data_IF_189535073581
#
_entry.id   IF_189535073581
#
_cell.length_a   1.000
_cell.length_b   1.000
_cell.length_c   1.000
_cell.angle_alpha   90.00
_cell.angle_beta   90.00
_cell.angle_gamma   90.00
#
_symmetry.space_group_name_H-M   'P 1'
#
loop_
_entity.id
_entity.type
_entity.pdbx_description
1 polymer ?
#
# COMPACT_ATOMS: atom_id res chain seq x y z
N UNK A 1 -12.00 27.05 -42.84
CA UNK A 1 -11.78 25.71 -42.05
C UNK A 1 -10.71 25.47 -41.86
N UNK A 2 -10.14 25.10 -40.61
CA UNK A 2 -9.06 24.69 -40.03
C UNK A 2 -8.90 23.31 -40.02
N UNK A 3 -8.10 22.21 -40.51
CA UNK A 3 -7.59 20.80 -40.64
C UNK A 3 -6.72 21.00 -39.35
N UNK A 4 -7.20 20.08 -38.49
CA UNK A 4 -6.17 19.65 -37.32
C UNK A 4 -5.71 18.29 -37.94
N UNK A 5 -4.49 17.75 -37.99
CA UNK A 5 -3.53 16.72 -38.38
C UNK A 5 -3.92 16.16 -37.14
N UNK A 6 -4.41 14.90 -36.54
CA UNK A 6 -4.79 13.90 -35.63
C UNK A 6 -2.99 13.21 -35.80
N UNK A 7 -2.34 13.53 -34.65
CA UNK A 7 -1.11 12.61 -34.65
C UNK A 7 -1.33 11.32 -33.93
N UNK A 8 -0.91 10.19 -35.08
CA UNK A 8 -1.47 8.71 -34.11
C UNK A 8 -0.24 8.15 -33.35
N UNK A 9 -0.27 8.19 -32.20
CA UNK A 9 0.57 7.66 -31.27
C UNK A 9 0.47 6.32 -31.52
N UNK A 10 1.16 5.51 -31.76
CA UNK A 10 0.95 4.00 -32.05
C UNK A 10 1.03 3.13 -30.70
N UNK A 11 -0.16 2.57 -30.06
CA UNK A 11 -0.28 2.01 -29.01
C UNK A 11 0.88 0.43 -28.96
N UNK A 12 1.21 -0.07 -30.00
CA UNK A 12 1.84 -1.33 -30.31
C UNK A 12 2.93 -1.37 -28.99
N UNK A 13 3.56 -0.95 -28.35
CA UNK A 13 4.33 -1.13 -27.74
C UNK A 13 4.37 -1.20 -26.13
N UNK A 14 3.05 -1.03 -26.10
CA UNK A 14 2.54 -1.32 -24.59
C UNK A 14 1.56 -2.51 -24.52
N UNK A 15 1.74 -3.61 -25.81
CA UNK A 15 0.70 -4.53 -25.37
C UNK A 15 1.56 -5.76 -25.26
N UNK A 16 3.03 -5.81 -25.69
CA UNK A 16 4.30 -6.74 -25.24
C UNK A 16 4.49 -6.86 -24.04
N UNK A 17 4.48 -5.84 -23.05
CA UNK A 17 5.02 -6.23 -21.93
C UNK A 17 4.13 -6.98 -20.84
N UNK A 18 2.65 -6.52 -21.41
CA UNK A 18 1.27 -7.70 -20.58
C UNK A 18 1.39 -9.12 -20.94
N UNK A 19 2.01 -9.32 -22.06
CA UNK A 19 1.77 -10.65 -22.78
C UNK A 19 3.02 -11.77 -21.85
N UNK A 20 3.63 -10.96 -21.76
CA UNK A 20 4.90 -11.78 -20.77
C UNK A 20 4.82 -12.15 -19.32
N UNK A 21 4.24 -10.92 -18.55
CA UNK A 21 3.60 -11.05 -17.38
C UNK A 21 2.79 -11.89 -16.92
N UNK A 22 1.38 -12.16 -18.17
CA UNK A 22 0.30 -12.57 -17.82
C UNK A 22 0.08 -14.52 -18.08
N UNK A 23 1.67 -14.90 -18.36
CA UNK A 23 1.88 -16.32 -18.37
C UNK A 23 2.99 -17.40 -17.31
N UNK A 24 2.02 -17.30 -16.19
CA UNK A 24 2.49 -17.86 -14.98
C UNK A 24 1.14 -18.16 -14.44
N UNK A 25 0.80 -19.58 -14.87
CA UNK A 25 -0.15 -20.13 -14.59
C UNK A 25 0.42 -21.84 -13.47
N UNK A 26 0.86 -21.01 -12.61
CA UNK A 26 1.13 -21.90 -11.46
C UNK A 26 -0.21 -21.98 -10.83
N UNK A 27 -1.43 -22.88 -10.80
CA UNK A 27 -2.58 -22.80 -10.69
C UNK A 27 -2.02 -23.97 -9.22
N UNK A 28 -1.87 -23.32 -7.94
CA UNK A 28 -1.86 -23.89 -6.49
C UNK A 28 -3.25 -23.57 -6.36
N UNK A 29 -4.16 -24.92 -6.21
CA UNK A 29 -5.15 -25.61 -5.64
C UNK A 29 -5.11 -25.36 -4.17
N UNK A 30 -5.82 -24.13 -3.55
CA UNK A 30 -6.47 -24.63 -2.31
C UNK A 30 -7.42 -25.18 -1.51
N UNK A 31 -7.46 -26.07 -0.77
CA UNK A 31 -8.86 -26.21 -0.18
C UNK A 31 -9.62 -24.86 0.08
N UNK A 32 -10.58 -25.43 -0.04
CA UNK A 32 -11.90 -23.95 0.95
C UNK A 32 -11.66 -23.63 2.32
N UNK A 33 -11.40 -21.86 2.11
CA UNK A 33 -11.13 -21.78 3.69
C UNK A 33 -12.52 -22.25 4.83
N UNK A 34 -11.41 -23.01 6.02
CA UNK A 34 -12.50 -23.75 7.39
C UNK A 34 -13.46 -22.73 7.31
N UNK A 35 -13.11 -21.15 8.47
CA UNK A 35 -13.59 -20.32 8.41
C UNK A 35 -13.96 -19.33 7.52
N UNK A 36 -14.57 -18.65 6.46
CA UNK A 36 -14.45 -18.04 5.69
C UNK A 36 -14.57 -16.41 6.73
N UNK A 37 -13.92 -15.40 6.41
CA UNK A 37 -13.67 -13.99 6.82
C UNK A 37 -14.20 -13.40 5.76
N UNK A 38 -15.22 -13.05 6.40
CA UNK A 38 -16.67 -11.48 5.57
C UNK A 38 -15.55 -10.34 5.53
N UNK A 39 -16.33 -9.59 4.91
CA UNK A 39 -15.77 -8.23 3.92
C UNK A 39 -15.98 -7.35 5.55
N UNK A 40 -16.78 -7.61 6.70
CA UNK A 40 -16.92 -6.81 7.48
C UNK A 40 -15.99 -7.44 8.59
N UNK A 41 -15.53 -8.36 8.73
CA UNK A 41 -14.50 -9.25 9.42
C UNK A 41 -12.99 -8.10 8.85
N UNK A 42 -12.47 -8.59 8.04
CA UNK A 42 -11.58 -7.89 6.82
C UNK A 42 -11.48 -6.49 7.43
N UNK A 43 -12.40 -5.65 7.10
CA UNK A 43 -12.40 -4.21 7.17
C UNK A 43 -12.10 -4.01 8.82
N UNK A 44 -12.37 -4.71 10.04
CA UNK A 44 -12.10 -4.68 11.04
C UNK A 44 -10.97 -4.99 11.39
N UNK A 45 -10.31 -6.15 11.20
CA UNK A 45 -8.98 -6.50 11.36
C UNK A 45 -7.97 -5.72 10.50
N UNK A 46 -8.26 -4.93 9.64
CA UNK A 46 -6.79 -4.17 8.79
C UNK A 46 -7.25 -2.51 9.35
N UNK A 47 -8.17 -2.92 9.90
CA UNK A 47 -8.50 -1.11 10.94
C UNK A 47 -7.50 -1.43 11.96
N UNK A 48 -7.62 -2.53 12.88
CA UNK A 48 -7.19 -2.55 14.15
C UNK A 48 -5.88 -2.82 13.81
N UNK A 49 -5.15 -3.55 12.51
CA UNK A 49 -3.37 -3.48 12.42
C UNK A 49 -3.38 -2.30 12.12
N UNK A 50 -3.59 -1.44 11.24
CA UNK A 50 -3.24 -0.18 11.34
C UNK A 50 -3.28 0.77 12.23
N UNK A 51 -4.29 1.01 12.51
CA UNK A 51 -3.92 1.63 14.35
C UNK A 51 -2.84 1.19 15.35
N UNK A 52 -3.19 -0.16 15.35
CA UNK A 52 -1.68 -0.66 16.45
C UNK A 52 -0.39 -0.16 15.71
N UNK A 53 -0.09 0.06 14.33
CA UNK A 53 0.93 0.37 13.61
C UNK A 53 1.36 1.78 14.23
N UNK A 54 -0.08 2.87 13.85
CA UNK A 54 0.62 4.47 13.30
C UNK A 54 -0.13 4.86 14.66
N UNK A 55 -0.82 4.52 15.91
CA UNK A 55 -1.11 4.99 17.30
C UNK A 55 0.16 5.10 17.96
N UNK A 56 1.52 4.11 18.34
CA UNK A 56 2.34 4.19 18.89
C UNK A 56 3.42 5.14 17.83
N UNK A 57 3.69 5.11 16.62
CA UNK A 57 4.37 5.31 15.91
C UNK A 57 3.46 7.35 15.74
N UNK A 58 2.59 7.33 15.70
CA UNK A 58 1.82 8.93 16.07
C UNK A 58 2.47 9.37 17.20
N UNK A 59 1.97 8.46 18.02
CA UNK A 59 2.42 9.64 19.51
C UNK A 59 3.76 9.32 20.20
N UNK A 60 5.00 8.72 19.05
CA UNK A 60 6.58 9.01 19.41
C UNK A 60 6.85 10.46 18.51
N UNK A 61 5.38 10.84 17.37
CA UNK A 61 6.18 11.88 16.52
C UNK A 61 5.67 12.85 17.26
N UNK A 62 4.49 12.40 17.41
CA UNK A 62 3.56 13.87 18.44
C UNK A 62 4.83 14.70 19.83
N UNK A 63 5.23 13.84 20.21
CA UNK A 63 6.56 13.90 21.32
C UNK A 63 7.79 14.54 21.09
N UNK A 64 7.87 14.14 19.61
CA UNK A 64 9.51 15.16 19.23
C UNK A 64 9.72 16.57 19.79
N UNK A 65 8.92 17.23 19.63
CA UNK A 65 9.08 18.94 20.33
C UNK A 65 9.86 18.62 21.53
N UNK A 66 8.75 18.16 22.43
CA UNK A 66 9.46 17.73 23.77
C UNK A 66 10.39 17.45 23.83
N UNK A 67 10.54 16.02 23.38
CA UNK A 67 12.00 15.59 23.80
C UNK A 67 13.49 16.43 23.39
N UNK A 68 13.35 16.92 22.01
CA UNK A 68 14.66 18.22 22.07
C UNK A 68 14.23 19.34 23.05
N UNK A 69 13.55 19.78 23.46
CA UNK A 69 13.18 20.77 24.52
C UNK A 69 13.97 20.29 25.89
N UNK A 70 13.86 19.15 26.13
CA UNK A 70 14.67 18.73 27.58
C UNK A 70 15.78 18.74 27.61
N UNK A 71 16.27 19.59 28.65
CA UNK A 71 17.85 19.79 28.93
C UNK A 71 18.20 18.73 29.64
N UNK A 72 19.73 18.59 29.22
CA UNK A 72 20.74 17.76 29.27
C UNK A 72 20.72 17.29 31.31
N UNK A 73 20.61 15.93 31.34
CA UNK A 73 20.43 16.31 32.84
C UNK A 73 22.12 16.45 33.19
N UNK A 74 22.48 17.02 34.06
CA UNK A 74 24.11 17.18 35.06
C UNK A 74 24.44 15.95 34.95
N UNK A 75 26.08 16.15 34.60
CA UNK A 75 26.92 15.09 35.45
C UNK A 75 26.93 14.46 36.05
N UNK A 76 27.19 13.38 36.27
CA UNK A 76 26.64 12.28 37.56
C UNK A 76 28.22 12.25 37.95
#
# INVERSE_FOLDING_TARGET
MLAFLKGAVQPMTVSRARSLLQKRDSTIYSKPAKNKIGPGQSLFIMSVFAFALLAPAGWILHHIPEYRQRPQPPPS
#
